data_IF_735175048279
#
_entry.id   IF_735175048279
#
_cell.length_a   1.000
_cell.length_b   1.000
_cell.length_c   1.000
_cell.angle_alpha   90.00
_cell.angle_beta   90.00
_cell.angle_gamma   90.00
#
_symmetry.space_group_name_H-M   'P 1'
#
loop_
_entity.id
_entity.type
_entity.pdbx_description
1 polymer ?
#
# COMPACT_ATOMS: atom_id res chain seq x y z
N UNK A 1 26.44 -25.85 -10.09
CA UNK A 1 24.79 -24.40 -9.36
C UNK A 1 25.09 -23.44 -10.12
N UNK A 2 26.20 -22.63 -9.98
CA UNK A 2 26.59 -21.11 -10.53
C UNK A 2 26.36 -21.57 -11.99
N UNK A 3 26.83 -21.96 -12.76
CA UNK A 3 26.74 -22.06 -14.05
C UNK A 3 24.99 -22.38 -14.85
N UNK A 4 24.16 -22.68 -14.03
CA UNK A 4 22.64 -22.77 -13.89
C UNK A 4 22.11 -21.57 -13.35
N UNK A 5 22.70 -20.87 -12.48
CA UNK A 5 22.19 -19.57 -12.18
C UNK A 5 22.47 -17.94 -12.84
N UNK A 6 24.09 -18.55 -13.84
CA UNK A 6 24.22 -17.53 -14.88
C UNK A 6 23.32 -17.13 -15.99
N UNK A 7 22.91 -18.83 -16.10
CA UNK A 7 22.20 -18.80 -17.52
C UNK A 7 20.85 -18.24 -16.82
N UNK A 8 20.08 -18.67 -15.81
CA UNK A 8 18.79 -18.27 -16.00
C UNK A 8 18.88 -16.71 -14.90
N UNK A 9 20.00 -16.14 -14.97
CA UNK A 9 19.96 -14.51 -15.01
C UNK A 9 20.16 -14.00 -15.85
N UNK A 10 20.38 -14.51 -17.23
CA UNK A 10 20.45 -14.54 -18.47
C UNK A 10 18.97 -14.60 -19.30
N UNK A 11 18.29 -15.46 -18.55
CA UNK A 11 16.70 -15.43 -19.13
C UNK A 11 15.92 -14.37 -18.70
N UNK A 12 16.22 -14.19 -17.17
CA UNK A 12 15.17 -13.53 -16.33
C UNK A 12 15.46 -11.97 -17.13
N UNK A 13 16.98 -11.97 -17.71
CA UNK A 13 17.65 -9.86 -18.08
C UNK A 13 16.86 -10.27 -19.61
N UNK A 14 16.79 -11.02 -20.42
CA UNK A 14 16.22 -11.31 -22.02
C UNK A 14 14.39 -11.43 -21.65
N UNK A 15 13.98 -12.13 -20.59
CA UNK A 15 12.37 -11.78 -20.42
C UNK A 15 11.93 -10.16 -19.86
N UNK A 16 13.58 -9.60 -19.40
CA UNK A 16 12.87 -8.18 -18.42
C UNK A 16 13.01 -6.90 -19.94
N UNK A 17 13.70 -7.30 -20.62
CA UNK A 17 14.55 -6.17 -21.90
C UNK A 17 13.36 -6.42 -23.32
N UNK A 18 13.19 -8.16 -22.73
CA UNK A 18 12.07 -8.15 -24.16
C UNK A 18 10.82 -8.17 -23.96
N UNK A 19 10.00 -6.96 -23.05
CA UNK A 19 8.87 -6.97 -22.64
C UNK A 19 8.03 -6.65 -24.23
N UNK A 20 6.92 -8.13 -24.06
CA UNK A 20 6.19 -7.69 -25.72
C UNK A 20 5.02 -6.71 -25.41
N UNK A 21 5.27 -5.20 -26.27
CA UNK A 21 3.80 -4.21 -26.31
C UNK A 21 2.63 -5.16 -26.30
N UNK A 22 1.77 -4.24 -25.11
CA UNK A 22 1.16 -3.00 -25.38
C UNK A 22 1.98 -1.76 -24.25
N UNK A 23 3.03 -2.40 -23.43
CA UNK A 23 3.07 -1.76 -22.16
C UNK A 23 4.76 -0.77 -22.04
N UNK A 24 4.89 -1.43 -22.86
CA UNK A 24 6.79 -0.65 -23.00
C UNK A 24 6.69 0.49 -23.91
N UNK A 25 5.82 0.82 -24.52
CA UNK A 25 5.59 2.34 -25.18
C UNK A 25 6.54 3.20 -24.70
N UNK A 26 7.52 3.98 -25.29
CA UNK A 26 8.69 4.66 -24.92
C UNK A 26 8.15 6.05 -24.78
N UNK A 27 6.55 6.63 -25.29
CA UNK A 27 6.00 7.70 -25.41
C UNK A 27 4.49 6.97 -24.74
N UNK A 28 4.17 7.31 -23.52
CA UNK A 28 2.89 7.02 -23.16
C UNK A 28 2.18 8.62 -24.24
N UNK A 29 1.46 8.69 -24.34
CA UNK A 29 0.04 9.42 -24.71
C UNK A 29 -1.25 9.40 -23.93
N UNK A 30 -0.74 10.49 -22.96
CA UNK A 30 -2.02 11.01 -21.91
C UNK A 30 -3.37 10.88 -22.11
N UNK A 31 -3.53 11.10 -23.68
CA UNK A 31 -4.88 11.35 -24.12
C UNK A 31 -5.63 9.98 -24.07
N UNK A 32 -4.74 9.03 -24.28
CA UNK A 32 -5.24 7.45 -24.17
C UNK A 32 -5.57 6.94 -22.44
N UNK A 33 -5.70 7.66 -21.12
CA UNK A 33 -5.31 7.43 -20.07
C UNK A 33 -6.81 7.05 -19.52
N UNK A 34 -7.04 5.80 -19.38
CA UNK A 34 -8.14 5.11 -19.14
C UNK A 34 -8.03 4.95 -17.45
N UNK A 35 -9.49 5.23 -16.92
CA UNK A 35 -9.89 4.62 -15.48
C UNK A 35 -9.08 2.99 -15.28
N UNK A 36 -8.91 2.85 -13.87
CA UNK A 36 -8.45 1.63 -13.20
C UNK A 36 -9.67 0.83 -13.47
N UNK A 37 -10.70 1.20 -13.51
CA UNK A 37 -11.83 -0.19 -13.69
C UNK A 37 -11.88 -0.51 -15.03
N UNK A 38 -12.12 0.56 -15.75
CA UNK A 38 -11.59 0.34 -17.07
C UNK A 38 -11.02 -0.66 -17.94
N UNK A 39 -9.67 -0.32 -17.37
CA UNK A 39 -8.30 -0.80 -17.80
C UNK A 39 -8.60 -2.51 -16.98
N UNK A 40 -8.94 -2.65 -16.10
CA UNK A 40 -9.20 -3.79 -14.98
C UNK A 40 -10.14 -4.84 -15.93
N UNK A 41 -10.76 -4.37 -17.14
CA UNK A 41 -12.16 -5.31 -17.76
C UNK A 41 -11.34 -5.66 -18.94
N UNK A 42 -10.22 -4.60 -19.84
CA UNK A 42 -9.81 -4.90 -20.85
C UNK A 42 -8.13 -5.69 -20.54
N UNK A 43 -7.56 -5.92 -19.76
CA UNK A 43 -6.08 -5.90 -19.26
C UNK A 43 -6.22 -7.37 -19.81
N UNK A 44 -4.95 -7.66 -20.07
CA UNK A 44 -4.54 -9.64 -20.43
C UNK A 44 -4.37 -10.07 -19.65
N UNK A 45 -5.40 -10.93 -19.16
CA UNK A 45 -4.95 -11.79 -17.75
C UNK A 45 -3.94 -13.28 -18.47
N UNK A 46 -2.68 -13.97 -18.25
CA UNK A 46 -2.35 -14.97 -18.75
C UNK A 46 -1.33 -15.17 -17.35
N UNK A 47 -0.74 -16.04 -17.31
CA UNK A 47 -0.20 -17.25 -16.38
C UNK A 47 1.55 -16.34 -16.39
N UNK A 48 1.52 -15.64 -15.24
CA UNK A 48 3.24 -15.21 -15.46
C UNK A 48 4.27 -15.65 -16.10
N UNK A 49 4.22 -16.96 -15.87
CA UNK A 49 4.91 -17.83 -16.73
C UNK A 49 4.74 -17.71 -18.36
N UNK A 50 3.94 -17.84 -18.71
CA UNK A 50 3.38 -17.26 -19.94
C UNK A 50 3.82 -15.68 -20.69
N UNK A 51 3.96 -14.88 -19.82
CA UNK A 51 4.38 -13.76 -19.81
C UNK A 51 6.05 -13.39 -19.40
N UNK A 52 6.59 -13.79 -18.95
CA UNK A 52 7.69 -14.10 -18.68
C UNK A 52 8.90 -15.07 -19.17
N UNK A 53 8.04 -16.34 -20.02
CA UNK A 53 8.76 -17.22 -20.20
C UNK A 53 9.50 -18.47 -19.27
N UNK A 54 9.58 -17.86 -17.83
CA UNK A 54 10.14 -18.63 -16.67
C UNK A 54 9.20 -19.51 -16.02
N UNK A 55 9.70 -20.60 -15.70
CA UNK A 55 9.00 -21.71 -15.29
C UNK A 55 9.13 -21.64 -13.80
N UNK A 56 8.19 -21.98 -12.56
CA UNK A 56 8.32 -21.85 -11.25
C UNK A 56 9.63 -22.99 -11.19
N UNK A 57 9.24 -24.11 -12.04
CA UNK A 57 10.24 -24.85 -11.26
C UNK A 57 11.97 -24.78 -11.69
N UNK A 58 12.15 -23.92 -12.61
CA UNK A 58 13.41 -23.40 -13.40
C UNK A 58 13.80 -22.12 -11.81
N UNK A 59 13.08 -22.12 -11.34
CA UNK A 59 13.90 -21.11 -9.74
C UNK A 59 14.03 -22.10 -8.77
N UNK A 60 14.86 -22.22 -8.63
CA UNK A 60 15.63 -23.30 -7.86
C UNK A 60 15.28 -22.58 -5.72
N UNK A 61 14.79 -24.37 -5.45
CA UNK A 61 14.91 -23.71 -3.86
C UNK A 61 15.95 -22.80 -3.24
N UNK A 62 15.68 -21.86 -2.28
CA UNK A 62 16.45 -21.29 -1.73
C UNK A 62 17.35 -21.77 -0.47
N UNK A 63 17.08 -23.30 0.08
CA UNK A 63 18.18 -23.97 0.69
C UNK A 63 19.24 -24.70 -0.12
N UNK A 64 19.32 -24.30 -1.72
CA UNK A 64 20.38 -25.02 -2.63
C UNK A 64 20.92 -23.69 -3.11
N UNK A 65 21.05 -22.17 -2.58
CA UNK A 65 21.39 -21.24 -2.82
C UNK A 65 22.01 -20.68 -1.80
N UNK A 66 23.32 -20.08 -2.02
CA UNK A 66 24.13 -18.94 -1.64
C UNK A 66 23.60 -17.92 -1.03
N UNK A 67 23.88 -16.87 -0.13
CA UNK A 67 23.20 -15.46 -0.30
C UNK A 67 23.47 -14.80 -1.50
N UNK A 68 24.69 -14.52 -2.02
CA UNK A 68 24.76 -13.69 -3.26
C UNK A 68 24.01 -14.17 -4.25
N UNK A 69 24.11 -15.46 -4.44
CA UNK A 69 23.04 -15.88 -5.38
C UNK A 69 21.57 -15.37 -5.24
N UNK A 70 21.22 -15.87 -3.77
CA UNK A 70 20.06 -14.98 -3.85
C UNK A 70 19.38 -13.76 -3.59
N UNK A 71 20.07 -13.32 -3.30
CA UNK A 71 20.49 -11.56 -3.56
C UNK A 71 20.25 -11.60 -5.43
N UNK A 72 21.18 -11.79 -5.92
CA UNK A 72 21.37 -11.57 -7.54
C UNK A 72 19.76 -11.93 -7.92
N UNK A 73 19.53 -13.29 -7.82
CA UNK A 73 18.15 -13.82 -8.10
C UNK A 73 17.25 -12.91 -7.76
N UNK A 74 16.39 -12.84 -6.75
CA UNK A 74 15.96 -11.36 -6.31
C UNK A 74 15.40 -10.31 -6.75
N UNK A 75 17.48 -9.78 -6.84
CA UNK A 75 16.83 -7.85 -7.51
C UNK A 75 17.09 -8.74 -9.01
N UNK A 76 16.78 -9.84 -9.64
CA UNK A 76 16.53 -9.78 -11.03
C UNK A 76 15.64 -10.27 -11.57
N UNK A 77 14.68 -10.59 -10.41
CA UNK A 77 13.55 -11.00 -10.42
C UNK A 77 12.34 -10.04 -10.42
N UNK A 78 12.51 -9.14 -9.22
CA UNK A 78 12.55 -7.29 -8.93
C UNK A 78 12.21 -6.68 -10.00
N UNK A 79 13.41 -6.33 -10.59
CA UNK A 79 13.47 -6.07 -11.97
C UNK A 79 12.39 -6.20 -13.14
N UNK A 80 12.45 -7.39 -13.36
CA UNK A 80 11.72 -8.04 -14.38
C UNK A 80 10.70 -7.56 -14.04
N UNK A 81 9.50 -8.37 -13.16
CA UNK A 81 8.26 -8.02 -12.24
C UNK A 81 7.77 -6.33 -12.68
N UNK A 82 8.72 -5.76 -12.12
CA UNK A 82 8.76 -3.98 -12.42
C UNK A 82 8.68 -3.45 -13.97
N UNK A 83 9.57 -4.17 -14.84
CA UNK A 83 9.07 -3.96 -16.52
C UNK A 83 8.28 -4.94 -17.10
N UNK A 84 7.05 -5.65 -16.75
CA UNK A 84 6.13 -6.06 -16.76
C UNK A 84 5.08 -5.27 -15.72
N UNK A 85 5.61 -4.19 -14.76
CA UNK A 85 4.36 -2.78 -14.46
C UNK A 85 3.90 -3.87 -13.40
N UNK A 86 4.64 -4.34 -13.05
CA UNK A 86 3.77 -5.71 -11.77
C UNK A 86 4.51 -5.44 -10.37
N UNK A 87 4.23 -4.49 -9.43
CA UNK A 87 5.31 -4.61 -8.54
C UNK A 87 5.18 -5.47 -7.10
N UNK A 88 6.48 -6.20 -6.65
CA UNK A 88 6.65 -6.65 -5.69
C UNK A 88 6.94 -5.27 -4.14
N UNK A 89 5.65 -5.55 -3.64
CA UNK A 89 5.71 -4.36 -2.74
C UNK A 89 5.92 -4.82 -1.39
N UNK A 90 6.63 -4.68 -0.36
CA UNK A 90 6.76 -4.98 1.16
C UNK A 90 6.16 -3.91 2.21
N UNK A 91 5.67 -4.10 3.41
CA UNK A 91 5.32 -3.11 4.02
C UNK A 91 5.98 -2.87 5.35
N UNK A 92 6.94 -4.11 5.54
CA UNK A 92 7.89 -4.18 6.30
C UNK A 92 9.14 -5.20 5.59
N UNK A 93 10.35 -4.94 6.88
CA UNK A 93 11.33 -5.56 6.53
C UNK A 93 11.42 -7.49 6.60
N UNK A 94 11.57 -7.77 5.34
CA UNK A 94 11.86 -8.73 5.53
C UNK A 94 13.12 -9.70 4.91
N UNK A 95 13.63 -10.49 5.20
CA UNK A 95 14.73 -10.61 4.70
C UNK A 95 14.57 -11.61 3.45
N UNK A 96 15.81 -11.18 2.66
CA UNK A 96 15.80 -11.24 1.28
C UNK A 96 15.75 -12.67 1.31
N UNK A 97 15.76 -13.69 1.61
CA UNK A 97 16.00 -15.20 1.45
C UNK A 97 14.52 -15.66 1.12
N UNK A 98 13.51 -15.09 2.31
CA UNK A 98 12.05 -15.16 2.89
C UNK A 98 11.77 -14.63 1.50
N UNK A 99 12.12 -13.37 1.04
CA UNK A 99 11.20 -12.77 0.20
C UNK A 99 11.69 -13.30 -1.30
N UNK A 100 13.15 -13.99 -1.54
CA UNK A 100 12.85 -15.03 -2.56
C UNK A 100 11.98 -16.23 -2.79
N UNK A 101 11.87 -16.76 -1.82
CA UNK A 101 10.86 -17.80 -1.66
C UNK A 101 9.44 -17.97 -1.67
N UNK A 102 9.26 -16.54 -1.37
CA UNK A 102 7.90 -16.01 -1.35
C UNK A 102 7.24 -16.05 -2.73
N UNK A 103 8.17 -15.35 -3.72
CA UNK A 103 8.33 -15.00 -5.24
C UNK A 103 8.33 -16.59 -5.79
N UNK A 104 9.18 -17.36 -5.49
CA UNK A 104 9.09 -18.67 -6.23
C UNK A 104 7.93 -19.43 -5.87
N UNK A 105 7.13 -19.05 -4.63
CA UNK A 105 6.36 -20.12 -4.20
C UNK A 105 5.30 -20.16 -5.00
N UNK A 106 4.70 -18.54 -4.93
CA UNK A 106 3.64 -17.88 -5.83
C UNK A 106 3.98 -17.46 -7.09
N UNK A 107 4.91 -18.11 -7.75
CA UNK A 107 5.08 -17.53 -9.48
C UNK A 107 4.29 -17.88 -10.38
N UNK A 108 3.55 -19.48 -10.14
CA UNK A 108 2.76 -19.51 -10.86
C UNK A 108 1.25 -18.96 -10.55
N UNK A 109 1.08 -17.62 -10.53
CA UNK A 109 -0.07 -16.91 -10.36
C UNK A 109 -0.52 -16.58 -11.84
N UNK A 110 -2.26 -16.22 -11.90
CA UNK A 110 -2.25 -14.96 -13.13
C UNK A 110 -1.67 -14.09 -12.73
N UNK A 111 -1.08 -13.34 -13.94
CA UNK A 111 -1.17 -11.94 -14.15
C UNK A 111 -1.71 -10.89 -15.07
N UNK A 112 -2.64 -10.06 -14.35
CA UNK A 112 -3.13 -9.03 -15.25
C UNK A 112 -2.35 -8.28 -15.53
N UNK A 113 -1.82 -7.66 -16.39
CA UNK A 113 -0.65 -6.85 -16.90
C UNK A 113 -1.11 -5.47 -17.56
N UNK A 114 -1.36 -4.48 -16.63
CA UNK A 114 -1.77 -3.14 -16.75
C UNK A 114 -0.73 -2.22 -17.40
N UNK A 115 -1.54 -1.40 -18.54
CA UNK A 115 -0.47 0.00 -18.93
C UNK A 115 -0.47 1.54 -18.49
N UNK A 116 -1.81 1.44 -17.34
CA UNK A 116 -1.69 3.15 -16.67
C UNK A 116 -1.34 2.96 -15.59
N UNK A 117 -2.04 1.43 -15.25
CA UNK A 117 -2.06 1.41 -13.37
C UNK A 117 -1.21 0.12 -13.05
N UNK A 118 -0.68 0.15 -11.93
CA UNK A 118 0.20 -1.11 -11.58
C UNK A 118 -0.21 -1.79 -10.70
N UNK A 119 0.47 -3.23 -11.44
CA UNK A 119 -0.25 -4.67 -10.63
C UNK A 119 0.77 -5.14 -9.52
N UNK A 120 0.02 -5.79 -8.50
CA UNK A 120 0.83 -6.00 -7.36
C UNK A 120 1.04 -7.50 -7.68
N UNK A 121 2.14 -7.69 -7.16
CA UNK A 121 2.71 -9.30 -6.92
C UNK A 121 1.44 -10.01 -5.50
N UNK A 122 1.09 -11.05 -5.65
CA UNK A 122 0.25 -11.59 -4.96
C UNK A 122 1.31 -12.75 -3.90
N UNK A 123 1.38 -12.68 -2.49
CA UNK A 123 2.26 -13.27 -1.28
C UNK A 123 1.54 -14.51 -0.74
N UNK A 124 0.40 -14.46 -0.80
CA UNK A 124 -0.34 -15.49 -0.38
C UNK A 124 -1.46 -15.98 -1.38
N UNK A 125 -1.28 -17.28 -1.39
CA UNK A 125 -2.63 -17.97 -2.20
C UNK A 125 -4.20 -17.89 -1.43
N UNK A 126 -5.10 -18.09 -2.53
CA UNK A 126 -6.42 -18.08 -1.92
C UNK A 126 -6.65 -19.55 -1.19
N UNK A 127 -7.10 -19.17 0.14
CA UNK A 127 -7.18 -20.28 0.94
C UNK A 127 -6.13 -20.80 1.87
N UNK A 128 -5.17 -20.18 1.59
CA UNK A 128 -3.84 -20.03 2.54
C UNK A 128 -4.50 -19.78 4.25
N UNK A 129 -4.29 -20.52 5.44
CA UNK A 129 -4.65 -20.02 6.32
C UNK A 129 -3.52 -18.63 6.93
N UNK A 130 -3.82 -18.25 7.69
CA UNK A 130 -3.60 -17.21 8.55
C UNK A 130 -1.99 -17.46 8.94
N UNK A 131 -0.81 -16.63 9.29
CA UNK A 131 -0.01 -17.09 9.32
C UNK A 131 0.90 -18.39 9.26
N UNK A 132 0.45 -19.30 7.60
CA UNK A 132 1.09 -20.18 7.76
C UNK A 132 1.29 -19.94 6.00
N UNK A 133 1.50 -18.65 5.51
CA UNK A 133 1.39 -18.32 4.04
C UNK A 133 3.39 -18.22 4.09
N UNK A 134 3.85 -18.15 2.74
CA UNK A 134 5.44 -17.85 3.06
C UNK A 134 6.56 -17.16 3.40
N UNK A 135 5.92 -16.44 3.71
CA UNK A 135 6.74 -15.31 4.85
C UNK A 135 6.82 -15.76 6.16
N UNK A 136 6.16 -17.15 6.46
CA UNK A 136 6.12 -17.50 7.97
C UNK A 136 5.65 -16.49 9.42
N UNK A 137 6.83 -15.89 10.02
CA UNK A 137 6.62 -15.40 11.03
C UNK A 137 6.71 -13.84 10.38
N UNK A 138 7.23 -13.41 9.20
CA UNK A 138 7.39 -12.17 8.48
C UNK A 138 5.97 -11.68 7.48
N UNK A 139 4.27 -12.92 7.82
CA UNK A 139 3.20 -12.26 7.48
C UNK A 139 2.96 -11.15 7.59
N UNK A 140 2.85 -10.20 6.79
CA UNK A 140 2.23 -8.77 6.75
C UNK A 140 0.82 -8.94 7.28
N UNK A 141 0.14 -9.55 6.64
CA UNK A 141 -1.39 -10.11 7.03
C UNK A 141 -1.03 -10.04 8.59
N UNK A 142 -0.51 -10.53 9.21
CA UNK A 142 -0.44 -11.37 10.70
C UNK A 142 -0.29 -9.52 11.10
N UNK A 143 0.96 -8.93 10.78
CA UNK A 143 1.43 -7.50 11.36
C UNK A 143 0.52 -6.38 11.66
N UNK A 144 -0.50 -6.33 10.39
CA UNK A 144 -1.56 -5.37 10.21
C UNK A 144 -3.11 -5.96 10.80
N UNK A 145 -2.88 -6.98 10.99
CA UNK A 145 -3.98 -7.85 12.23
C UNK A 145 -4.09 -7.33 13.34
N UNK A 146 -2.62 -7.64 13.75
CA UNK A 146 -1.87 -7.08 15.37
C UNK A 146 -1.54 -5.94 15.54
N UNK A 147 -1.37 -5.28 14.53
CA UNK A 147 -1.46 -3.46 14.75
C UNK A 147 -2.88 -2.87 14.49
N UNK A 148 -3.84 -3.52 14.11
CA UNK A 148 -5.34 -2.52 14.20
C UNK A 148 -5.86 -3.69 14.86
N UNK A 149 -5.78 -4.38 15.73
CA UNK A 149 -6.34 -5.65 16.87
C UNK A 149 -7.12 -4.17 17.79
N UNK A 150 -6.43 -3.22 18.03
CA UNK A 150 -6.68 -2.14 19.08
C UNK A 150 -7.30 -1.36 18.27
N UNK A 151 -7.12 -0.95 16.82
CA UNK A 151 -7.73 -0.19 16.47
C UNK A 151 -9.44 -0.74 15.79
N UNK A 152 -10.42 -0.36 17.14
CA UNK A 152 -11.88 -0.63 16.52
C UNK A 152 -12.44 0.25 15.67
N UNK A 153 -12.66 -0.25 14.79
CA UNK A 153 -14.27 0.57 13.98
C UNK A 153 -15.16 0.01 15.02
N UNK A 154 -15.27 0.71 16.14
CA UNK A 154 -16.33 1.21 16.73
C UNK A 154 -16.96 2.13 15.92
N UNK A 155 -18.29 1.61 15.69
CA UNK A 155 -19.28 2.55 14.88
C UNK A 155 -19.82 3.82 16.37
N UNK A 156 -18.72 4.49 16.77
CA UNK A 156 -19.33 5.62 17.91
C UNK A 156 -20.20 6.57 16.72
N UNK A 157 -21.09 6.81 17.76
CA UNK A 157 -22.34 7.24 17.40
C UNK A 157 -21.68 8.82 17.23
N UNK A 158 -22.39 9.78 16.32
CA UNK A 158 -22.02 11.16 15.92
C UNK A 158 -21.24 12.07 17.21
N UNK A 159 -21.75 11.66 18.56
CA UNK A 159 -21.44 12.19 19.91
C UNK A 159 -20.51 11.53 20.41
N UNK A 160 -20.35 10.56 20.23
CA UNK A 160 -18.86 9.37 21.14
C UNK A 160 -17.68 9.91 20.13
N UNK A 161 -18.14 10.35 18.57
CA UNK A 161 -16.56 10.03 17.92
C UNK A 161 -16.07 11.70 18.50
N UNK A 162 -17.42 12.64 18.69
CA UNK A 162 -16.76 14.00 19.12
C UNK A 162 -16.20 13.94 20.34
N UNK A 163 -16.37 13.10 21.62
CA UNK A 163 -16.03 13.40 22.72
C UNK A 163 -14.54 12.78 22.47
N UNK A 164 -14.59 11.96 21.55
CA UNK A 164 -13.03 11.42 21.64
C UNK A 164 -11.94 11.92 21.11
N UNK A 165 -12.68 12.88 19.91
CA UNK A 165 -11.88 13.93 19.50
C UNK A 165 -11.65 15.10 20.56
N UNK A 166 -12.79 15.67 21.34
CA UNK A 166 -12.46 16.64 22.36
C UNK A 166 -11.05 15.62 23.17
N UNK A 167 -11.40 14.72 23.82
CA UNK A 167 -10.31 13.92 24.57
C UNK A 167 -8.80 13.97 23.89
N UNK A 168 -9.17 13.74 22.42
CA UNK A 168 -7.02 13.83 22.10
C UNK A 168 -7.01 15.36 21.53
N UNK A 169 -7.51 16.28 21.68
CA UNK A 169 -7.61 17.54 21.47
C UNK A 169 -6.88 18.05 22.84
N UNK A 170 -7.46 17.81 24.25
CA UNK A 170 -7.45 18.00 25.54
C UNK A 170 -6.18 17.44 25.84
N UNK A 171 -5.65 16.47 25.57
CA UNK A 171 -4.57 15.68 26.17
C UNK A 171 -3.17 16.45 25.21
N UNK A 172 -3.58 16.72 23.63
CA UNK A 172 -2.41 17.63 23.06
C UNK A 172 -2.36 18.92 23.75
N UNK A 173 -3.26 19.74 23.88
CA UNK A 173 -3.46 21.14 24.40
C UNK A 173 -2.68 20.92 26.00
N UNK A 174 -3.04 19.80 26.82
CA UNK A 174 -2.15 19.90 27.82
C UNK A 174 -0.77 19.55 27.71
N UNK A 175 -0.68 18.82 27.20
CA UNK A 175 0.88 18.42 26.71
C UNK A 175 1.86 19.45 26.17
N UNK A 176 1.66 20.69 25.16
CA UNK A 176 1.99 21.68 24.81
C UNK A 176 2.27 22.74 25.93
N UNK A 177 1.07 23.05 26.36
CA UNK A 177 0.67 24.30 27.44
C UNK A 177 0.65 23.87 28.74
N UNK A 178 0.94 22.94 29.41
CA UNK A 178 1.73 22.14 30.80
C UNK A 178 0.24 23.06 31.71
N UNK A 179 0.29 24.10 32.67
CA UNK A 179 -0.89 24.24 33.49
C UNK A 179 -1.45 25.21 32.72
N UNK A 180 -1.21 26.39 31.65
CA UNK A 180 -1.89 27.14 30.99
C UNK A 180 -2.68 26.65 29.63
N UNK A 181 -3.34 25.37 29.47
CA UNK A 181 -3.58 24.35 29.01
C UNK A 181 -5.26 25.35 28.70
N UNK A 182 -5.84 25.50 29.56
CA UNK A 182 -7.14 26.17 30.07
C UNK A 182 -7.63 27.01 29.06
N UNK A 183 -6.44 28.21 28.82
CA UNK A 183 -6.25 29.24 28.16
C UNK A 183 -7.02 28.66 26.34
N UNK A 184 -6.24 27.68 25.89
CA UNK A 184 -6.41 27.06 24.78
C UNK A 184 -7.82 26.26 24.61
N UNK A 185 -8.28 25.74 25.61
CA UNK A 185 -9.63 24.77 25.64
C UNK A 185 -10.20 25.08 24.39
N UNK A 186 -10.30 23.73 23.20
CA UNK A 186 -11.36 23.92 22.16
C UNK A 186 -12.82 24.00 22.83
N UNK A 187 -13.45 25.46 23.55
CA UNK A 187 -14.70 25.60 23.88
C UNK A 187 -15.92 25.20 22.70
N UNK A 188 -15.68 25.01 21.90
CA UNK A 188 -16.27 24.65 21.33
C UNK A 188 -16.75 23.48 20.42
N UNK A 189 -16.28 22.17 20.94
CA UNK A 189 -16.44 21.33 21.35
C UNK A 189 -16.75 20.10 22.45
N UNK A 190 -17.41 21.45 23.37
CA UNK A 190 -17.63 20.81 24.59
C UNK A 190 -19.41 21.42 24.74
N UNK A 191 -20.36 20.51 24.71
CA UNK A 191 -21.51 20.61 25.10
C UNK A 191 -22.01 20.87 26.14
N UNK A 192 -21.28 20.91 27.47
CA UNK A 192 -21.74 21.43 28.61
C UNK A 192 -20.69 22.22 29.10
N UNK A 193 -20.22 23.36 28.32
CA UNK A 193 -19.19 24.33 28.43
C UNK A 193 -19.87 25.43 28.86
N UNK A 194 -20.64 26.14 29.85
CA UNK A 194 -21.44 27.13 29.91
C UNK A 194 -20.14 28.15 30.90
N UNK A 195 -19.45 29.23 29.79
CA UNK A 195 -19.03 30.30 30.65
C UNK A 195 -19.68 30.91 31.62
N UNK A 196 -19.31 31.70 32.57
CA UNK A 196 -20.21 32.41 33.55
C UNK A 196 -20.85 33.32 33.25
N UNK A 197 -21.02 33.73 31.92
CA UNK A 197 -22.26 34.62 31.00
C UNK A 197 -22.94 33.79 30.39
N UNK A 198 -23.27 32.59 30.16
CA UNK A 198 -24.33 31.64 29.58
C UNK A 198 -24.29 32.02 27.67
N UNK A 199 -23.13 32.15 27.52
CA UNK A 199 -23.47 32.90 25.94
C UNK A 199 -23.15 30.80 25.03
N UNK A 200 -23.90 30.99 24.88
CA UNK A 200 -23.71 29.27 23.76
C UNK A 200 -23.46 29.97 22.67
N UNK A 201 -22.66 29.41 22.09
CA UNK A 201 -22.24 29.58 20.66
C UNK A 201 -22.12 31.14 19.75
N UNK A 202 -22.08 32.52 20.33
CA UNK A 202 -22.18 33.20 19.55
C UNK A 202 -20.98 33.56 19.19
N UNK A 203 -20.26 33.12 18.00
CA UNK A 203 -18.96 33.12 17.79
C UNK A 203 -19.01 35.03 17.47
N UNK A 204 -19.71 36.12 17.42
CA UNK A 204 -19.71 37.37 16.54
C UNK A 204 -19.63 37.29 15.68
N UNK A 205 -19.92 36.08 14.57
CA UNK A 205 -20.58 35.96 13.23
C UNK A 205 -22.07 36.71 13.37
N UNK A 206 -22.05 38.03 13.75
CA UNK A 206 -23.56 38.23 13.57
C UNK A 206 -23.66 38.91 12.22
N UNK A 207 -24.23 38.55 11.76
CA UNK A 207 -24.46 38.89 10.29
C UNK A 207 -23.99 40.26 9.76
N UNK A 208 -22.45 40.79 9.74
CA UNK A 208 -22.19 41.59 8.82
C UNK A 208 -22.65 41.26 7.69
N UNK A 209 -23.87 41.59 6.78
CA UNK A 209 -24.41 41.18 5.45
C UNK A 209 -23.87 42.66 4.58
N UNK A 210 -22.68 43.06 5.27
CA UNK A 210 -22.24 43.94 4.40
C UNK A 210 -20.82 43.29 3.69
N UNK A 211 -20.31 42.20 3.23
CA UNK A 211 -20.04 41.76 2.22
C UNK A 211 -20.46 41.51 0.72
N UNK A 212 -19.82 42.59 -0.21
CA UNK A 212 -19.72 43.02 -1.35
C UNK A 212 -19.50 41.39 -2.31
N UNK A 213 -20.45 40.96 -2.81
CA UNK A 213 -20.62 40.02 -3.40
C UNK A 213 -19.83 39.35 -4.66
N UNK A 214 -18.67 40.19 -4.42
CA UNK A 214 -17.71 40.27 -5.98
C UNK A 214 -16.36 39.75 -6.00
N UNK A 215 -16.06 38.86 -4.60
CA UNK A 215 -14.56 38.06 -4.56
C UNK A 215 -13.98 37.31 -5.47
N UNK A 216 -15.46 36.73 -6.86
CA UNK A 216 -14.72 36.07 -7.95
C UNK A 216 -14.63 36.49 -8.92
N UNK A 217 -14.66 38.19 -9.16
CA UNK A 217 -15.05 38.36 -10.74
C UNK A 217 -13.71 39.54 -10.61
#
# INVERSE_FOLDING_TARGET
MEKYIEQLLSDIKEATENVSLPFAEKQIQLHDWVADEEEDKIAPVRQLEDWTGIRKEMLPPQEMLNDGQVNSLLVALIKMLDAYNWLFVLQTQVPERVQYAVIRDNFNQEAKVKRWHMGFFQFCQPGTEHKKCAFGDHCQCAFYEELFADCTDEELSPAEERARALEIEISHIKKKYGDDWMKYYPYHLDPEYDDDKGNPHNYGFEDDDEMDDNWWR
#
